data_IF_331993192057
#
_entry.id   IF_331993192057
#
_cell.length_a   1.000
_cell.length_b   1.000
_cell.length_c   1.000
_cell.angle_alpha   90.00
_cell.angle_beta   90.00
_cell.angle_gamma   90.00
#
_symmetry.space_group_name_H-M   'P 1'
#
loop_
_entity.id
_entity.type
_entity.pdbx_description
1 polymer ?
#
# COMPACT_ATOMS: atom_id res chain seq x y z
N UNK A 1 0.07 -12.76 -28.35
CA UNK A 1 0.53 -11.43 -28.34
C UNK A 1 -0.28 -10.80 -27.91
N UNK A 2 -1.49 -11.15 -29.08
CA UNK A 2 -2.98 -10.12 -29.33
C UNK A 2 -3.39 -10.10 -27.96
N UNK A 3 -3.61 -10.49 -26.63
CA UNK A 3 -4.46 -10.37 -25.67
C UNK A 3 -3.68 -9.20 -24.63
N UNK A 4 -1.95 -9.19 -24.62
CA UNK A 4 -1.48 -7.35 -24.40
C UNK A 4 -2.21 -6.41 -25.00
N UNK A 5 -2.28 -6.18 -25.71
CA UNK A 5 -2.96 -4.63 -27.14
C UNK A 5 -4.07 -4.38 -26.35
N UNK A 6 -4.91 -5.35 -25.91
CA UNK A 6 -6.63 -5.11 -24.99
C UNK A 6 -6.57 -4.54 -23.78
N UNK A 7 -5.02 -4.43 -23.22
CA UNK A 7 -4.85 -3.54 -21.68
C UNK A 7 -4.16 -2.48 -21.38
N UNK A 8 -3.53 -1.62 -22.76
CA UNK A 8 -3.72 -0.28 -23.11
C UNK A 8 -5.02 0.65 -23.71
N UNK A 9 -5.57 1.54 -22.66
CA UNK A 9 -6.35 2.73 -22.93
C UNK A 9 -5.85 3.65 -23.22
N UNK A 10 -5.96 4.58 -24.59
CA UNK A 10 -6.16 5.74 -24.68
C UNK A 10 -6.71 6.48 -24.05
N UNK A 11 -6.28 7.75 -23.65
CA UNK A 11 -7.34 8.64 -23.16
C UNK A 11 -7.54 10.02 -24.21
N UNK A 12 -8.43 9.96 -24.45
CA UNK A 12 -8.41 11.67 -25.63
C UNK A 12 -9.55 12.60 -24.81
N UNK A 13 -8.80 14.00 -24.50
CA UNK A 13 -9.49 15.41 -24.63
C UNK A 13 -9.60 15.83 -26.25
N UNK A 14 -10.58 16.49 -26.57
CA UNK A 14 -10.95 17.30 -27.61
C UNK A 14 -9.71 17.71 -29.03
N UNK A 15 -8.64 17.73 -28.09
CA UNK A 15 -7.30 17.88 -29.13
C UNK A 15 -5.89 17.54 -28.16
N UNK A 16 -6.20 16.78 -27.19
CA UNK A 16 -5.21 15.81 -27.16
C UNK A 16 -5.61 14.40 -26.85
N UNK A 17 -5.00 13.08 -26.98
CA UNK A 17 -4.94 11.73 -26.62
C UNK A 17 -3.37 11.34 -26.15
N UNK A 18 -3.37 10.99 -24.57
CA UNK A 18 -2.52 10.48 -24.40
C UNK A 18 -3.05 8.63 -23.78
N UNK A 19 -1.73 7.95 -24.37
CA UNK A 19 -1.77 6.59 -24.23
C UNK A 19 -0.97 6.20 -22.67
N UNK A 20 -2.02 5.35 -21.93
CA UNK A 20 -1.78 5.08 -20.56
C UNK A 20 -1.69 3.45 -21.23
N UNK A 21 -0.35 3.35 -21.19
CA UNK A 21 0.38 1.65 -21.34
C UNK A 21 -0.29 1.11 -19.75
N UNK A 22 0.31 1.43 -18.60
CA UNK A 22 -0.40 0.46 -17.65
C UNK A 22 -1.60 1.18 -16.99
N UNK A 23 -2.90 1.53 -18.14
CA UNK A 23 -4.45 0.94 -17.48
C UNK A 23 -4.85 0.50 -17.19
N UNK A 24 -4.20 -0.91 -17.02
CA UNK A 24 -4.68 -2.60 -16.67
C UNK A 24 -4.61 -2.98 -15.64
N UNK A 25 -3.40 -2.37 -14.96
CA UNK A 25 -2.95 -2.20 -13.67
C UNK A 25 -4.24 -1.94 -12.97
N UNK A 26 -5.05 -1.14 -13.30
CA UNK A 26 -6.31 -0.22 -12.31
C UNK A 26 -7.49 -1.35 -12.41
N UNK A 27 -7.75 -2.12 -13.48
CA UNK A 27 -8.80 -3.25 -13.52
C UNK A 27 -8.88 -4.41 -13.00
N UNK A 28 -9.32 -4.28 -11.75
CA UNK A 28 -9.39 -5.76 -10.96
C UNK A 28 -10.73 -6.75 -11.01
N UNK A 29 -11.28 -6.38 -12.30
CA UNK A 29 -12.29 -6.72 -12.53
C UNK A 29 -12.05 -7.64 -14.13
N UNK A 30 -11.09 -7.57 -14.54
CA UNK A 30 -10.78 -8.41 -15.46
C UNK A 30 -9.63 -9.48 -15.34
N UNK A 31 -9.93 -11.08 -15.32
CA UNK A 31 -9.68 -12.31 -15.12
C UNK A 31 -8.05 -12.26 -15.94
N UNK A 32 -7.69 -11.35 -17.04
CA UNK A 32 -6.87 -11.61 -18.34
C UNK A 32 -5.84 -10.81 -17.19
N UNK A 33 -6.18 -9.27 -17.09
CA UNK A 33 -5.79 -8.36 -16.03
C UNK A 33 -4.86 -8.94 -14.70
N UNK A 34 -5.76 -9.38 -13.94
CA UNK A 34 -5.51 -9.92 -12.74
C UNK A 34 -4.70 -11.45 -13.01
N UNK A 35 -4.51 -11.90 -13.84
CA UNK A 35 -3.72 -13.03 -13.93
C UNK A 35 -2.00 -12.15 -14.98
N UNK A 36 -2.09 -11.21 -15.31
CA UNK A 36 -1.16 -10.52 -15.54
C UNK A 36 -0.61 -9.81 -14.64
N UNK A 37 -1.47 -9.65 -13.71
CA UNK A 37 -0.70 -8.86 -12.68
C UNK A 37 -0.50 -9.87 -11.42
N UNK A 38 -0.66 -10.70 -10.79
CA UNK A 38 -0.01 -11.88 -10.52
C UNK A 38 1.18 -12.66 -10.58
N UNK A 39 1.74 -12.25 -11.67
CA UNK A 39 3.12 -12.82 -12.84
C UNK A 39 3.83 -11.48 -12.16
N UNK A 40 3.19 -10.39 -12.55
CA UNK A 40 4.20 -9.01 -12.36
C UNK A 40 4.49 -8.73 -11.09
N UNK A 41 3.69 -8.94 -10.41
CA UNK A 41 3.87 -8.78 -8.33
C UNK A 41 4.99 -9.58 -8.42
N UNK A 42 4.41 -10.98 -8.50
CA UNK A 42 5.35 -11.97 -7.85
C UNK A 42 6.73 -11.94 -8.37
N UNK A 43 7.39 -10.76 -9.66
CA UNK A 43 8.27 -10.42 -10.13
C UNK A 43 9.08 -8.92 -9.37
N UNK A 44 8.10 -8.01 -9.16
CA UNK A 44 8.58 -7.38 -8.58
C UNK A 44 8.73 -7.48 -7.04
N UNK A 45 8.35 -8.43 -6.53
CA UNK A 45 8.47 -8.88 -4.95
C UNK A 45 9.94 -9.34 -4.83
N UNK A 46 10.21 -10.36 -6.03
CA UNK A 46 11.54 -10.81 -6.17
C UNK A 46 12.50 -9.86 -6.28
N UNK A 47 12.44 -8.96 -7.08
CA UNK A 47 13.57 -7.73 -7.08
C UNK A 47 13.37 -7.10 -5.75
N UNK A 48 12.17 -6.53 -5.26
CA UNK A 48 12.39 -6.11 -4.28
C UNK A 48 13.09 -6.50 -2.99
N UNK A 49 12.47 -7.97 -2.78
CA UNK A 49 13.63 -9.20 -2.39
C UNK A 49 15.23 -8.54 -2.70
N UNK A 50 15.68 -9.08 -3.52
CA UNK A 50 17.27 -9.01 -4.18
C UNK A 50 17.50 -7.72 -3.75
N UNK A 51 16.75 -6.96 -3.81
CA UNK A 51 17.58 -5.00 -3.48
C UNK A 51 17.48 -5.07 -2.11
N UNK A 52 16.98 -5.53 -1.08
CA UNK A 52 16.69 -5.26 0.04
C UNK A 52 17.64 -6.08 1.04
N UNK A 53 18.02 -7.19 0.44
CA UNK A 53 18.60 -8.15 1.19
C UNK A 53 19.70 -7.46 1.94
N UNK A 54 20.86 -6.70 1.38
CA UNK A 54 21.54 -6.21 1.98
C UNK A 54 21.16 -4.81 3.20
N UNK A 55 20.09 -4.51 2.84
CA UNK A 55 19.82 -3.30 3.95
C UNK A 55 19.20 -4.07 5.75
N UNK A 56 18.76 -5.27 5.52
CA UNK A 56 18.19 -5.91 6.54
C UNK A 56 18.49 -5.61 7.94
N UNK A 57 19.85 -5.14 7.70
CA UNK A 57 20.50 -4.77 9.21
C UNK A 57 19.82 -3.29 9.59
N UNK A 58 20.18 -2.73 8.75
CA UNK A 58 19.50 -1.00 8.85
C UNK A 58 18.07 -1.09 9.12
N UNK A 59 17.09 -1.70 8.32
CA UNK A 59 15.89 -1.68 8.51
C UNK A 59 15.63 -2.01 10.05
N UNK A 60 15.82 -4.17 10.59
CA UNK A 60 16.58 -3.85 12.37
C UNK A 60 16.55 -2.68 12.82
N UNK A 61 17.52 -1.88 13.00
CA UNK A 61 17.94 -0.43 13.82
C UNK A 61 16.61 0.38 13.21
N UNK A 62 16.25 0.41 12.20
CA UNK A 62 15.39 1.63 12.27
C UNK A 62 13.66 1.21 13.02
N UNK A 63 13.57 -0.59 12.75
CA UNK A 63 12.31 -0.86 13.46
C UNK A 63 12.89 -0.58 15.05
N UNK A 64 14.01 -0.82 15.52
CA UNK A 64 13.88 -0.93 17.17
C UNK A 64 13.68 0.78 17.39
N UNK A 65 14.21 1.37 16.44
CA UNK A 65 14.20 3.23 16.87
C UNK A 65 12.80 3.64 16.82
N UNK A 66 12.23 3.26 15.62
CA UNK A 66 10.77 3.15 15.48
C UNK A 66 9.62 2.65 16.87
N UNK A 67 10.23 1.15 17.29
CA UNK A 67 9.23 0.93 18.37
C UNK A 67 9.39 1.51 19.70
N UNK A 68 11.14 2.20 19.66
CA UNK A 68 11.37 3.05 20.88
C UNK A 68 10.37 4.40 20.98
N UNK A 69 10.41 5.11 19.68
CA UNK A 69 9.71 6.04 19.69
C UNK A 69 7.59 5.91 19.56
N UNK A 70 7.40 5.13 19.25
CA UNK A 70 6.24 4.87 19.54
C UNK A 70 5.56 4.76 21.30
N UNK A 71 5.35 5.90 21.54
CA UNK A 71 4.78 5.52 22.62
C UNK A 71 3.68 4.40 23.01
N UNK A 72 3.50 3.27 23.98
CA UNK A 72 2.64 2.38 23.96
C UNK A 72 1.30 3.14 24.93
N UNK A 73 1.34 4.05 25.55
CA UNK A 73 0.70 4.73 26.41
C UNK A 73 0.16 6.50 25.32
N UNK A 74 -0.27 5.78 24.48
CA UNK A 74 -0.81 6.92 23.21
C UNK A 74 -2.58 7.20 23.87
N UNK A 75 -3.16 7.51 24.67
CA UNK A 75 -3.75 8.48 24.78
C UNK A 75 -4.21 9.53 23.63
N UNK A 76 -4.85 9.42 23.37
CA UNK A 76 -5.38 10.53 22.02
C UNK A 76 -6.10 11.20 23.01
N UNK A 77 -5.61 12.66 23.79
CA UNK A 77 -6.18 13.42 24.18
C UNK A 77 -7.44 13.80 24.10
N UNK A 78 -8.44 13.37 25.27
CA UNK A 78 -9.84 13.28 25.11
C UNK A 78 -10.49 14.60 24.50
N UNK A 79 -10.96 14.14 23.13
CA UNK A 79 -11.31 15.61 22.95
C UNK A 79 -13.04 15.69 22.88
N UNK A 80 -13.56 16.64 23.66
CA UNK A 80 -14.76 17.04 24.05
C UNK A 80 -15.80 17.15 23.06
N UNK A 81 -16.38 16.42 21.97
CA UNK A 81 -17.81 16.91 21.41
C UNK A 81 -18.47 16.44 22.51
N UNK A 82 -19.32 17.87 22.49
CA UNK A 82 -20.28 17.82 23.27
C UNK A 82 -20.78 17.72 24.84
N UNK A 83 -22.15 17.86 25.50
CA UNK A 83 -22.42 18.01 27.28
C UNK A 83 -21.87 16.60 27.87
N UNK A 84 -21.73 15.51 26.85
CA UNK A 84 -21.60 14.22 27.63
C UNK A 84 -20.24 13.76 27.36
N UNK A 85 -18.99 14.09 28.19
CA UNK A 85 -17.80 13.79 27.74
C UNK A 85 -17.39 12.07 27.57
N UNK A 86 -17.64 11.88 26.43
CA UNK A 86 -17.58 10.46 26.26
C UNK A 86 -15.90 10.42 25.63
N UNK A 87 -15.49 9.57 26.05
CA UNK A 87 -13.73 8.93 25.88
C UNK A 87 -14.15 8.30 25.06
N UNK A 88 -13.72 8.64 23.80
CA UNK A 88 -13.29 7.76 22.74
C UNK A 88 -12.18 6.82 23.27
N UNK A 89 -12.49 5.49 23.73
CA UNK A 89 -12.16 4.53 23.76
C UNK A 89 -11.36 3.93 22.55
N UNK A 90 -10.65 4.86 21.82
CA UNK A 90 -10.10 4.00 20.68
C UNK A 90 -9.22 2.96 20.76
N UNK A 91 -9.84 2.06 21.19
CA UNK A 91 -9.05 0.84 21.32
C UNK A 91 -7.35 0.09 21.55
N UNK A 92 -6.81 -0.13 22.05
CA UNK A 92 -5.97 -1.42 22.11
C UNK A 92 -5.67 -1.85 20.81
N UNK A 93 -4.88 -1.19 19.51
CA UNK A 93 -3.98 -1.91 18.51
C UNK A 93 -2.51 -1.84 18.75
N UNK A 94 -1.99 -2.40 20.14
CA UNK A 94 -0.59 -3.09 20.25
C UNK A 94 -0.83 -4.01 21.03
N UNK A 95 -0.02 -5.23 20.49
CA UNK A 95 0.21 -6.44 21.29
C UNK A 95 -0.36 -7.51 21.41
N UNK A 96 -0.60 -7.70 20.59
CA UNK A 96 -1.07 -9.79 20.21
C UNK A 96 -0.77 -9.96 18.77
N UNK A 97 0.41 -9.90 18.18
CA UNK A 97 1.07 -10.24 17.18
C UNK A 97 2.85 -9.49 17.24
N UNK A 98 3.75 -10.02 17.94
CA UNK A 98 5.05 -9.78 17.72
C UNK A 98 6.10 -11.04 18.87
#
# INVERSE_FOLDING_TARGET
MDSYLKLCKSFGLSTLQWEDPYSWMSSLNDKVAMCHMDIYMEQEEKYAEAVMIDTQRLQSKLQSEMASQLAFDLSTPPLRWGPWGKTALVVDVCLSRI
#
